data_IF_346716865351
#
_entry.id   IF_346716865351
#
_cell.length_a   1.000
_cell.length_b   1.000
_cell.length_c   1.000
_cell.angle_alpha   90.00
_cell.angle_beta   90.00
_cell.angle_gamma   90.00
#
_symmetry.space_group_name_H-M   'P 1'
#
loop_
_entity.id
_entity.type
_entity.pdbx_description
1 polymer ?
#
# COMPACT_ATOMS: atom_id res chain seq x y z
N UNK A 1 1.58 7.34 7.68
CA UNK A 1 0.75 5.90 8.71
C UNK A 1 -0.67 5.01 7.48
N UNK A 2 -0.77 6.20 6.66
CA UNK A 2 -1.26 4.39 5.89
C UNK A 2 -0.61 3.75 4.85
N UNK A 3 0.30 4.43 4.74
CA UNK A 3 1.42 3.65 3.76
C UNK A 3 2.09 2.38 4.36
N UNK A 4 2.45 2.69 5.93
CA UNK A 4 2.89 1.42 6.69
C UNK A 4 2.00 0.56 6.74
N UNK A 5 0.56 0.46 7.67
CA UNK A 5 -0.55 0.13 7.83
C UNK A 5 -0.73 -0.85 6.32
N UNK A 6 -0.70 -0.31 4.88
CA UNK A 6 -0.63 -0.68 3.91
C UNK A 6 0.45 -1.94 4.04
N UNK A 7 1.97 -1.31 3.83
CA UNK A 7 3.15 -2.28 3.93
C UNK A 7 2.48 -3.16 4.11
N UNK A 8 2.79 -3.44 5.59
CA UNK A 8 2.36 -4.38 6.72
C UNK A 8 1.34 -5.84 6.32
N UNK A 9 0.28 -4.90 5.73
CA UNK A 9 -1.03 -5.94 5.51
C UNK A 9 -0.41 -6.96 4.08
N UNK A 10 -0.04 -6.20 3.50
CA UNK A 10 1.20 -6.71 1.80
C UNK A 10 2.24 -7.35 2.04
N UNK A 11 2.65 -7.49 3.29
CA UNK A 11 4.12 -8.28 3.48
C UNK A 11 3.58 -9.76 3.97
N UNK A 12 2.16 -10.09 4.38
CA UNK A 12 1.78 -11.19 4.95
C UNK A 12 1.05 -11.91 3.07
N UNK A 13 1.22 -11.03 2.21
CA UNK A 13 0.22 -11.47 0.97
C UNK A 13 1.40 -11.41 -0.23
N UNK A 14 2.20 -10.70 -0.55
CA UNK A 14 3.42 -10.82 -1.28
C UNK A 14 4.69 -11.13 -0.93
N UNK A 15 4.92 -12.00 -1.44
CA UNK A 15 6.23 -12.83 -1.00
C UNK A 15 7.74 -11.71 -1.15
N UNK A 16 7.40 -10.42 -2.27
CA UNK A 16 8.80 -9.71 -2.66
C UNK A 16 8.26 -8.04 -2.19
N UNK A 17 7.31 -8.04 -0.93
CA UNK A 17 7.22 -6.97 -0.72
C UNK A 17 8.19 -6.03 0.56
N UNK A 18 9.25 -6.32 0.31
CA UNK A 18 9.93 -6.18 1.21
C UNK A 18 10.36 -4.29 0.80
N UNK A 19 10.39 -3.63 0.06
CA UNK A 19 10.92 -2.53 -0.32
C UNK A 19 10.71 -1.87 0.26
N UNK A 20 9.67 -1.69 1.22
CA UNK A 20 9.35 -1.07 2.34
C UNK A 20 8.57 0.40 1.89
N UNK A 21 8.48 1.77 2.90
CA UNK A 21 7.83 2.53 2.41
C UNK A 21 8.70 3.82 2.11
N UNK A 22 8.49 4.46 1.26
CA UNK A 22 9.04 5.67 0.75
C UNK A 22 8.05 6.98 0.68
N UNK A 23 8.80 7.84 1.03
CA UNK A 23 8.33 9.77 0.77
C UNK A 23 8.49 9.91 -0.88
N UNK A 24 7.59 10.00 -1.69
CA UNK A 24 7.98 10.40 -2.96
C UNK A 24 7.71 11.66 -3.46
N UNK A 25 8.56 12.67 -4.72
CA UNK A 25 7.35 13.77 -4.79
C UNK A 25 6.94 13.15 -5.97
N UNK A 26 5.92 12.66 -5.88
CA UNK A 26 4.55 12.33 -7.30
C UNK A 26 3.74 13.19 -7.27
N UNK A 27 3.23 13.75 -8.68
CA UNK A 27 2.81 14.46 -8.93
C UNK A 27 1.18 14.31 -8.26
N UNK A 28 0.74 12.94 -8.88
CA UNK A 28 -0.79 12.54 -8.06
C UNK A 28 -0.72 12.95 -6.64
N UNK A 29 0.20 12.53 -6.14
CA UNK A 29 -0.10 12.57 -4.79
C UNK A 29 0.08 13.85 -4.31
N UNK A 30 0.64 14.43 -4.65
CA UNK A 30 0.67 16.39 -4.55
C UNK A 30 -0.66 16.97 -4.36
N UNK A 31 -1.54 16.11 -5.55
CA UNK A 31 -2.75 16.83 -6.04
C UNK A 31 -3.75 16.43 -5.39
N UNK A 32 -4.09 15.99 -4.38
CA UNK A 32 -5.04 15.33 -3.58
C UNK A 32 -4.88 15.73 -2.33
N UNK A 33 -5.92 16.37 -1.56
CA UNK A 33 -5.90 16.49 -0.49
C UNK A 33 -5.88 16.08 0.55
N UNK A 34 -6.57 14.44 0.49
CA UNK A 34 -6.92 13.04 1.34
C UNK A 34 -5.09 12.05 1.23
N UNK A 35 -5.05 11.40 2.45
CA UNK A 35 -4.26 10.60 2.56
C UNK A 35 -4.18 9.80 1.36
N UNK A 36 -3.24 9.75 0.98
CA UNK A 36 -2.99 9.11 -0.18
C UNK A 36 -1.80 8.00 -0.41
N UNK A 37 -1.53 7.08 -1.26
CA UNK A 37 -0.37 6.07 -1.08
C UNK A 37 -0.16 5.40 -2.80
N UNK A 38 0.67 5.45 -3.35
CA UNK A 38 0.62 4.86 -4.61
C UNK A 38 1.93 3.01 -4.30
N UNK A 39 1.19 2.11 -4.59
CA UNK A 39 1.23 0.58 -4.15
C UNK A 39 1.80 0.58 -5.70
N UNK A 40 3.00 -0.30 -5.74
CA UNK A 40 4.14 -1.14 -6.38
C UNK A 40 3.90 -2.22 -6.32
N UNK A 41 3.20 -3.33 -6.75
CA UNK A 41 2.84 -4.58 -6.74
C UNK A 41 4.12 -5.41 -6.92
N UNK A 42 4.58 -5.02 -7.97
CA UNK A 42 5.67 -6.08 -8.90
C UNK A 42 5.73 -5.44 -10.27
N UNK A 43 6.63 -6.05 -10.48
CA UNK A 43 7.18 -5.70 -12.10
C UNK A 43 6.84 -6.86 -13.14
N UNK A 44 6.77 -6.09 -14.28
CA UNK A 44 6.49 -7.35 -14.91
C UNK A 44 7.45 -7.95 -15.97
N UNK A 45 9.02 -6.98 -15.96
CA UNK A 45 10.00 -7.44 -16.33
C UNK A 45 10.38 -8.75 -15.65
N UNK A 46 9.81 -8.89 -14.09
CA UNK A 46 10.31 -10.52 -13.48
C UNK A 46 9.51 -11.72 -13.97
N UNK A 47 9.66 -12.62 -14.53
CA UNK A 47 8.25 -13.31 -14.86
C UNK A 47 7.88 -14.24 -13.85
N UNK A 48 8.35 -14.72 -12.81
CA UNK A 48 7.69 -15.03 -11.74
C UNK A 48 6.92 -13.88 -10.65
N UNK A 49 7.26 -12.37 -10.54
CA UNK A 49 6.24 -11.35 -10.44
C UNK A 49 4.92 -11.13 -11.53
N UNK A 50 5.13 -11.21 -12.77
CA UNK A 50 4.66 -11.05 -13.79
C UNK A 50 3.34 -12.25 -13.76
N UNK A 51 3.89 -13.56 -13.77
CA UNK A 51 3.14 -14.55 -13.75
C UNK A 51 1.91 -14.63 -12.15
N UNK A 52 2.57 -14.41 -11.21
CA UNK A 52 1.60 -14.11 -9.73
C UNK A 52 0.30 -13.15 -10.02
N UNK A 53 1.20 -11.96 -10.65
CA UNK A 53 0.35 -10.74 -10.79
C UNK A 53 -1.09 -10.79 -11.41
N UNK A 54 -0.88 -12.11 -12.58
CA UNK A 54 -2.38 -12.64 -13.15
C UNK A 54 -3.32 -13.62 -12.97
N UNK A 55 -2.85 -14.02 -11.22
CA UNK A 55 -3.73 -14.88 -10.79
C UNK A 55 -4.97 -14.74 -10.16
N UNK A 56 -6.00 -14.92 -10.41
CA UNK A 56 -7.01 -14.04 -9.51
C UNK A 56 -6.82 -14.16 -7.54
N UNK A 57 -6.39 -15.59 -7.60
CA UNK A 57 -6.19 -15.73 -5.71
C UNK A 57 -5.15 -14.82 -5.73
N UNK A 58 -3.89 -14.56 -6.29
CA UNK A 58 -3.22 -13.39 -5.92
C UNK A 58 -3.98 -11.81 -5.95
N UNK A 59 -4.37 -11.52 -6.77
CA UNK A 59 -5.38 -10.38 -7.23
C UNK A 59 -5.90 -10.10 -5.59
N UNK A 60 -6.68 -11.58 -5.52
CA UNK A 60 -7.74 -11.75 -4.21
C UNK A 60 -6.76 -11.30 -3.16
N UNK A 61 -5.92 -12.03 -2.22
CA UNK A 61 -5.15 -11.26 -1.77
C UNK A 61 -5.15 -10.21 -1.43
N UNK A 62 -4.13 -9.22 -2.32
CA UNK A 62 -3.39 -8.34 -2.30
C UNK A 62 -4.82 -7.17 -2.13
N UNK A 63 -6.16 -7.28 -2.96
CA UNK A 63 -7.12 -6.97 -2.86
C UNK A 63 -7.78 -6.88 -0.97
N UNK A 64 -7.87 -8.03 -0.59
CA UNK A 64 -8.23 -8.11 0.77
C UNK A 64 -7.17 -7.45 1.97
N UNK A 65 -5.65 -7.45 1.50
CA UNK A 65 -4.58 -6.80 2.33
C UNK A 65 -4.80 -4.97 1.86
N UNK A 66 -5.20 -4.42 0.95
CA UNK A 66 -5.60 -2.73 1.09
C UNK A 66 -6.76 -3.24 1.56
N UNK A 67 -7.64 -3.57 1.45
CA UNK A 67 -9.24 -3.32 2.98
C UNK A 67 -8.59 -3.13 4.18
N UNK A 68 -7.94 -4.39 4.48
CA UNK A 68 -7.40 -4.33 5.87
C UNK A 68 -7.12 -3.02 6.25
N UNK A 69 -5.72 -2.68 5.27
CA UNK A 69 -5.11 -1.64 6.27
C UNK A 69 -6.13 -0.69 6.00
N UNK A 70 -6.93 0.07 5.12
CA UNK A 70 -7.97 0.87 5.27
C UNK A 70 -8.58 0.95 6.19
N UNK A 71 -9.56 -0.04 6.74
CA UNK A 71 -9.91 -0.46 7.67
C UNK A 71 -9.36 -0.07 9.21
N UNK A 72 -7.98 -0.51 9.07
CA UNK A 72 -7.30 -0.54 10.60
C UNK A 72 -6.79 1.76 10.58
N UNK A 73 -6.50 1.67 9.35
CA UNK A 73 -6.39 3.36 9.26
C UNK A 73 -8.20 4.31 9.65
N UNK A 74 -8.73 3.85 9.04
CA UNK A 74 -10.12 4.43 9.75
C UNK A 74 -10.63 4.30 10.82
N UNK A 75 -10.05 3.05 11.53
CA UNK A 75 -10.63 2.95 12.83
C UNK A 75 -9.56 3.61 13.55
N UNK A 76 -8.24 3.85 13.59
CA UNK A 76 -7.48 4.69 14.53
C UNK A 76 -7.40 6.05 14.12
N UNK A 77 -7.95 6.66 13.20
CA UNK A 77 -8.46 8.01 12.24
C UNK A 77 -9.91 8.36 13.39
N UNK A 78 -10.99 7.45 13.42
CA UNK A 78 -11.57 7.54 14.32
C UNK A 78 -11.63 7.57 15.61
N UNK A 79 -10.51 7.17 16.10
CA UNK A 79 -10.31 7.12 17.73
C UNK A 79 -9.19 8.38 17.85
N UNK A 80 -8.34 9.32 16.73
CA UNK A 80 -7.81 10.54 16.85
C UNK A 80 -6.46 9.89 17.43
N UNK A 81 -5.93 8.51 16.82
CA UNK A 81 -4.55 8.00 17.05
C UNK A 81 -3.79 8.22 15.82
N UNK A 82 -3.76 8.35 14.85
CA UNK A 82 -2.90 8.67 13.87
C UNK A 82 -1.68 9.54 13.94
N UNK A 83 -1.12 9.32 13.53
CA UNK A 83 0.47 9.99 14.06
C UNK A 83 0.15 11.26 12.16
N UNK A 84 0.98 12.38 12.34
CA UNK A 84 0.55 13.54 11.46
C UNK A 84 1.77 12.85 10.21
N UNK A 85 0.93 13.08 9.07
CA UNK A 85 1.52 12.25 8.13
C UNK A 85 2.42 13.36 7.69
N UNK A 86 3.60 12.33 6.71
CA UNK A 86 4.70 13.49 6.27
C UNK A 86 4.42 12.99 5.06
N UNK A 87 4.62 14.75 4.46
CA UNK A 87 4.31 15.05 3.02
C UNK A 87 5.70 14.64 1.94
N UNK A 88 5.18 14.12 1.03
CA UNK A 88 6.37 14.19 -0.28
C UNK A 88 7.02 15.19 -0.76
N UNK A 89 8.07 15.07 -0.76
CA UNK A 89 8.74 16.35 -1.21
C UNK A 89 8.92 16.38 -2.51
#
# INVERSE_FOLDING_TARGET
MLASLMQEELLWSIPWASGGVLAADIYLLRRVSMPAVMLELGSLNHPEEAAQLQKPEFQEAVAKAITQAIIKYRSLDEKGLLLPQTKSK
#
